data_IF_367854682025
#
_entry.id   IF_367854682025
#
_cell.length_a   1.000
_cell.length_b   1.000
_cell.length_c   1.000
_cell.angle_alpha   90.00
_cell.angle_beta   90.00
_cell.angle_gamma   90.00
#
_symmetry.space_group_name_H-M   'P 1'
#
loop_
_entity.id
_entity.type
_entity.pdbx_description
1 polymer ?
#
# COMPACT_ATOMS: atom_id res chain seq x y z
N UNK A 1 62.29 -62.95 29.08
CA UNK A 1 62.38 -61.99 30.23
C UNK A 1 61.31 -62.19 30.70
N UNK A 2 61.29 -61.99 32.00
CA UNK A 2 60.17 -61.98 33.03
C UNK A 2 59.48 -60.29 33.15
N UNK A 3 58.31 -60.66 33.44
CA UNK A 3 57.42 -59.67 33.27
C UNK A 3 58.15 -58.21 34.33
N UNK A 4 59.03 -58.40 35.36
CA UNK A 4 59.69 -57.29 36.09
C UNK A 4 60.97 -57.04 35.08
N UNK A 5 61.37 -57.34 34.63
CA UNK A 5 62.24 -57.35 33.52
C UNK A 5 61.94 -56.11 32.51
N UNK A 6 60.60 -57.07 31.77
CA UNK A 6 60.33 -55.80 30.77
C UNK A 6 58.97 -54.61 31.08
N UNK A 7 59.61 -54.49 33.09
CA UNK A 7 58.77 -52.75 33.14
C UNK A 7 60.16 -52.39 33.22
N UNK A 8 61.13 -53.02 34.17
CA UNK A 8 62.52 -52.17 34.46
C UNK A 8 63.08 -51.83 32.77
N UNK A 9 62.79 -52.50 32.02
CA UNK A 9 63.25 -52.12 30.58
C UNK A 9 62.19 -50.35 29.68
N UNK A 10 60.86 -50.46 29.95
CA UNK A 10 60.47 -49.61 29.62
C UNK A 10 60.54 -48.28 30.71
N UNK A 11 61.13 -47.93 31.86
CA UNK A 11 60.86 -47.17 32.74
C UNK A 11 62.43 -46.49 32.63
N UNK A 12 63.39 -47.54 31.97
CA UNK A 12 64.73 -47.22 32.14
C UNK A 12 64.82 -46.19 30.34
N UNK A 13 64.39 -46.79 29.71
CA UNK A 13 63.98 -46.23 27.94
C UNK A 13 62.83 -44.78 28.64
N UNK A 14 62.12 -44.99 29.28
CA UNK A 14 61.35 -43.17 29.20
C UNK A 14 62.31 -42.53 30.20
N UNK A 15 63.07 -43.03 31.16
CA UNK A 15 64.18 -42.35 31.85
C UNK A 15 65.23 -41.63 30.86
N UNK A 16 65.73 -42.22 29.86
CA UNK A 16 66.28 -41.82 28.97
C UNK A 16 65.90 -41.16 27.84
N UNK A 17 64.60 -40.99 27.57
CA UNK A 17 63.72 -40.12 26.66
C UNK A 17 63.57 -38.67 27.47
N UNK A 18 63.25 -38.71 29.02
CA UNK A 18 62.56 -38.22 29.68
C UNK A 18 63.35 -36.91 29.67
N UNK A 19 64.98 -37.06 29.59
CA UNK A 19 65.89 -35.75 30.12
C UNK A 19 66.12 -35.04 28.48
N UNK A 20 65.14 -35.05 27.07
CA UNK A 20 65.16 -34.35 26.04
C UNK A 20 63.81 -33.60 26.56
N UNK A 21 62.74 -34.27 27.12
CA UNK A 21 61.52 -33.90 26.89
C UNK A 21 61.66 -32.88 28.16
N UNK A 22 62.44 -32.87 29.27
CA UNK A 22 62.66 -32.07 29.92
C UNK A 22 62.59 -30.31 29.78
N UNK A 23 63.83 -30.12 29.09
CA UNK A 23 64.06 -28.92 28.09
C UNK A 23 62.09 -28.90 27.73
N UNK A 24 61.91 -29.07 26.68
CA UNK A 24 60.70 -29.02 25.87
C UNK A 24 59.53 -28.60 27.05
N UNK A 25 59.37 -29.54 27.70
CA UNK A 25 58.18 -29.32 29.01
C UNK A 25 58.03 -28.26 29.60
N UNK A 26 59.79 -27.91 30.22
CA UNK A 26 59.70 -26.74 31.05
C UNK A 26 59.71 -25.31 30.28
N UNK A 27 59.62 -25.51 28.88
CA UNK A 27 59.47 -24.25 28.06
C UNK A 27 57.95 -23.94 28.01
N UNK A 28 57.12 -24.59 28.17
CA UNK A 28 56.06 -24.85 28.14
C UNK A 28 55.45 -23.90 29.21
N UNK A 29 54.70 -22.62 28.92
CA UNK A 29 53.81 -21.55 29.71
C UNK A 29 52.73 -22.48 30.17
N UNK A 30 52.08 -23.32 29.48
CA UNK A 30 51.16 -24.22 30.80
C UNK A 30 51.46 -25.29 31.17
N UNK A 31 50.68 -25.83 32.18
CA UNK A 31 50.62 -27.03 33.04
C UNK A 31 51.04 -28.39 32.07
N UNK A 32 51.92 -28.92 32.44
CA UNK A 32 52.50 -30.14 31.64
C UNK A 32 52.99 -30.93 32.61
N UNK A 33 53.05 -32.56 31.91
CA UNK A 33 53.49 -33.57 32.80
C UNK A 33 53.92 -34.89 31.91
N UNK A 34 54.98 -35.31 32.41
CA UNK A 34 55.24 -36.85 31.91
C UNK A 34 54.61 -37.91 32.51
N UNK A 35 53.87 -38.68 32.04
CA UNK A 35 53.36 -39.52 32.94
C UNK A 35 53.59 -41.03 32.21
N UNK A 36 54.56 -42.20 32.50
CA UNK A 36 54.63 -43.10 32.34
C UNK A 36 53.46 -44.14 32.09
N UNK A 37 53.50 -45.44 31.88
CA UNK A 37 52.39 -46.28 31.37
C UNK A 37 51.98 -46.97 32.63
N UNK A 38 52.16 -46.84 33.69
CA UNK A 38 51.61 -46.95 35.05
C UNK A 38 50.53 -46.05 35.67
N UNK A 39 50.42 -44.95 34.87
CA UNK A 39 50.17 -43.70 35.32
C UNK A 39 50.72 -43.03 35.81
N UNK A 40 52.20 -43.07 36.62
CA UNK A 40 53.21 -42.24 37.55
C UNK A 40 53.63 -41.12 36.69
N UNK A 41 53.31 -39.78 37.33
CA UNK A 41 54.02 -39.02 36.64
C UNK A 41 55.66 -39.01 37.28
N UNK A 42 56.37 -39.17 36.04
CA UNK A 42 58.22 -38.97 35.84
C UNK A 42 58.15 -37.61 36.13
N UNK A 43 57.65 -36.34 35.91
CA UNK A 43 57.75 -35.14 35.89
C UNK A 43 56.83 -34.27 35.62
N UNK A 44 56.98 -32.95 35.94
CA UNK A 44 55.79 -31.92 35.72
C UNK A 44 56.87 -30.57 35.92
N UNK A 45 56.24 -29.81 35.14
CA UNK A 45 56.70 -28.71 34.76
C UNK A 45 56.45 -27.74 35.80
N UNK A 46 57.10 -26.37 35.86
CA UNK A 46 56.50 -25.24 37.07
C UNK A 46 54.78 -24.87 36.91
N UNK A 47 54.48 -24.97 35.82
CA UNK A 47 53.12 -24.86 35.16
C UNK A 47 52.31 -25.67 35.96
N UNK A 48 52.47 -26.94 36.48
CA UNK A 48 51.87 -27.80 37.31
C UNK A 48 51.84 -27.03 38.36
N UNK A 49 53.02 -27.07 39.27
CA UNK A 49 52.71 -26.09 40.58
C UNK A 49 52.07 -25.37 40.98
N UNK A 50 51.91 -24.30 39.75
CA UNK A 50 51.74 -23.23 39.82
C UNK A 50 50.15 -23.62 39.33
N UNK A 51 49.45 -24.55 39.19
CA UNK A 51 48.30 -24.18 38.63
C UNK A 51 47.40 -25.68 39.46
N UNK A 52 47.62 -26.82 40.24
CA UNK A 52 47.49 -27.36 41.42
C UNK A 52 47.64 -27.29 42.76
N UNK A 53 48.90 -26.97 42.51
CA UNK A 53 49.42 -26.35 43.91
C UNK A 53 51.05 -26.34 44.09
N UNK A 54 51.82 -25.53 44.64
CA UNK A 54 53.09 -25.48 45.47
C UNK A 54 53.54 -26.49 46.20
N UNK A 55 53.14 -27.11 47.21
CA UNK A 55 53.10 -27.89 48.04
C UNK A 55 53.17 -29.42 47.26
N UNK A 56 52.97 -29.48 46.22
CA UNK A 56 52.19 -31.07 45.80
C UNK A 56 53.93 -31.39 45.48
N UNK A 57 53.94 -32.57 45.76
CA UNK A 57 55.19 -33.83 44.97
C UNK A 57 54.32 -34.61 43.98
N UNK A 58 54.98 -34.42 42.64
CA UNK A 58 54.11 -34.73 41.62
C UNK A 58 54.70 -36.19 41.63
N UNK A 59 56.52 -36.35 41.49
CA UNK A 59 57.12 -37.32 41.54
C UNK A 59 57.03 -38.90 41.83
N UNK A 60 56.44 -39.76 40.88
CA UNK A 60 55.77 -40.68 41.44
C UNK A 60 54.39 -41.01 42.01
N UNK A 61 53.75 -39.79 41.58
CA UNK A 61 52.31 -39.61 42.16
C UNK A 61 51.64 -40.12 41.41
N UNK A 62 50.70 -41.06 42.04
CA UNK A 62 49.71 -40.92 40.84
C UNK A 62 48.99 -40.35 40.19
N UNK A 63 48.79 -40.12 38.64
CA UNK A 63 48.32 -39.02 37.76
C UNK A 63 46.94 -38.59 38.43
N UNK A 64 46.07 -39.85 38.45
CA UNK A 64 44.51 -39.72 39.13
C UNK A 64 44.44 -39.23 40.42
N UNK A 65 45.53 -39.01 41.26
CA UNK A 65 45.24 -39.08 42.08
C UNK A 65 45.84 -37.21 42.31
N UNK A 66 46.51 -36.86 41.67
CA UNK A 66 46.74 -35.81 41.43
C UNK A 66 45.58 -35.16 41.21
N UNK A 67 45.57 -35.34 40.04
CA UNK A 67 44.24 -34.51 38.86
C UNK A 67 42.97 -34.72 38.84
N UNK A 68 42.62 -35.96 39.36
CA UNK A 68 41.39 -36.15 39.80
C UNK A 68 40.61 -36.33 40.87
N UNK A 69 41.56 -36.82 42.22
CA UNK A 69 41.08 -36.95 43.50
C UNK A 69 40.97 -38.31 43.33
N UNK A 70 41.03 -39.49 42.66
CA UNK A 70 40.24 -40.67 42.17
C UNK A 70 41.79 -41.67 43.32
N UNK A 71 41.18 -42.87 43.42
CA UNK A 71 41.98 -43.96 43.64
C UNK A 71 42.39 -45.20 42.63
N UNK A 72 41.78 -44.52 41.04
CA UNK A 72 41.77 -45.55 40.43
C UNK A 72 41.59 -44.43 39.17
N UNK A 73 42.25 -44.58 38.02
CA UNK A 73 41.89 -43.47 36.09
C UNK A 73 40.19 -43.63 36.37
N UNK A 74 40.45 -42.78 35.60
CA UNK A 74 38.85 -41.97 35.45
C UNK A 74 38.40 -42.73 34.13
N UNK A 75 36.94 -43.25 34.41
CA UNK A 75 36.52 -44.03 32.66
C UNK A 75 36.76 -42.82 31.51
N UNK A 76 37.27 -43.62 30.82
CA UNK A 76 37.53 -42.73 29.10
C UNK A 76 38.69 -42.01 29.56
N UNK A 77 39.83 -42.34 30.82
CA UNK A 77 41.01 -41.57 30.66
C UNK A 77 41.82 -41.66 29.18
N UNK A 78 42.06 -40.28 29.04
CA UNK A 78 43.37 -40.53 27.35
C UNK A 78 44.41 -41.16 27.17
N UNK A 79 44.93 -41.21 28.50
CA UNK A 79 46.03 -42.72 29.08
C UNK A 79 45.84 -43.66 28.83
N UNK A 80 44.53 -44.21 29.44
CA UNK A 80 44.24 -45.84 29.08
C UNK A 80 43.80 -45.77 27.66
N UNK A 81 43.18 -45.13 27.01
CA UNK A 81 43.14 -44.90 25.93
C UNK A 81 43.76 -45.51 24.51
N UNK A 82 45.30 -44.97 25.00
CA UNK A 82 45.73 -44.86 24.43
C UNK A 82 47.08 -46.39 24.17
N UNK A 83 46.84 -46.74 25.26
CA UNK A 83 47.12 -48.26 24.89
C UNK A 83 47.45 -49.03 23.34
N UNK A 84 46.52 -48.57 22.61
CA UNK A 84 46.03 -49.35 21.23
C UNK A 84 45.91 -48.22 20.10
N UNK A 85 46.28 -46.66 20.10
CA UNK A 85 45.94 -45.83 18.91
C UNK A 85 46.84 -45.08 18.41
N UNK A 86 47.98 -44.63 19.51
CA UNK A 86 49.39 -43.96 19.46
C UNK A 86 48.79 -42.49 18.77
N UNK A 87 48.06 -41.78 18.62
CA UNK A 87 47.25 -40.56 18.15
C UNK A 87 47.51 -39.68 19.73
N UNK A 88 47.74 -38.50 18.90
CA UNK A 88 47.04 -37.22 20.06
C UNK A 88 45.75 -37.55 20.09
N UNK A 89 45.51 -37.17 21.30
CA UNK A 89 44.38 -37.12 21.97
C UNK A 89 43.84 -35.53 22.55
N UNK A 90 42.75 -34.84 22.61
CA UNK A 90 42.01 -33.94 23.38
C UNK A 90 41.16 -34.38 23.77
N UNK A 91 40.39 -33.76 24.60
CA UNK A 91 39.08 -33.83 25.40
C UNK A 91 38.81 -31.79 26.44
N UNK A 92 37.64 -31.59 26.61
CA UNK A 92 37.26 -30.26 27.18
C UNK A 92 36.37 -31.10 28.26
N UNK A 93 36.93 -30.81 29.55
CA UNK A 93 36.30 -30.72 30.70
C UNK A 93 36.25 -29.64 31.29
N UNK A 94 34.86 -29.83 32.40
CA UNK A 94 34.92 -29.15 34.01
C UNK A 94 35.63 -29.84 35.21
N UNK A 95 36.54 -29.40 35.24
CA UNK A 95 37.10 -29.38 36.79
C UNK A 95 36.35 -28.83 37.94
N UNK A 96 35.56 -29.62 38.66
CA UNK A 96 35.11 -29.39 39.74
C UNK A 96 36.18 -28.26 40.84
N UNK A 97 37.23 -29.50 40.85
CA UNK A 97 37.82 -28.92 42.07
C UNK A 97 39.01 -27.90 41.94
N UNK A 98 39.19 -26.93 40.82
CA UNK A 98 39.72 -26.31 40.16
C UNK A 98 38.37 -24.61 39.79
N UNK A 99 37.47 -25.76 39.73
CA UNK A 99 36.39 -24.25 39.26
C UNK A 99 36.62 -23.89 37.50
N UNK A 100 37.13 -24.70 37.33
CA UNK A 100 37.63 -24.58 35.66
C UNK A 100 36.86 -25.17 34.64
N UNK A 101 37.65 -24.66 33.15
CA UNK A 101 36.81 -25.71 31.91
C UNK A 101 38.37 -25.89 31.30
N UNK A 102 39.04 -26.97 31.13
CA UNK A 102 40.18 -26.91 30.87
C UNK A 102 39.97 -28.28 29.22
N UNK A 103 40.90 -27.71 28.62
CA UNK A 103 41.38 -28.71 27.06
C UNK A 103 42.10 -29.50 27.81
N UNK A 104 42.46 -30.76 27.72
CA UNK A 104 43.23 -31.36 28.33
C UNK A 104 43.73 -32.47 27.07
N UNK A 105 44.90 -31.77 26.42
CA UNK A 105 46.22 -32.82 25.40
C UNK A 105 46.60 -33.81 26.14
N UNK A 106 46.63 -35.15 25.35
CA UNK A 106 47.57 -35.78 25.69
C UNK A 106 48.54 -36.51 24.42
N UNK A 107 49.48 -36.68 24.40
CA UNK A 107 50.50 -36.53 23.23
C UNK A 107 51.75 -38.19 23.79
N UNK A 108 51.34 -38.98 22.42
CA UNK A 108 52.24 -40.12 23.35
C UNK A 108 54.01 -40.13 22.85
N UNK A 109 54.47 -40.79 23.91
CA UNK A 109 55.75 -40.67 23.76
C UNK A 109 55.97 -42.09 23.41
N UNK A 110 57.10 -42.51 22.37
CA UNK A 110 56.99 -43.81 21.53
C UNK A 110 58.76 -44.17 21.04
N UNK A 111 58.87 -44.88 21.33
CA UNK A 111 59.98 -45.29 20.96
C UNK A 111 60.32 -47.00 20.90
N UNK A 112 61.19 -47.34 20.14
CA UNK A 112 61.34 -48.40 19.52
C UNK A 112 59.82 -49.19 18.71
N UNK A 113 59.12 -48.21 18.19
CA UNK A 113 57.40 -48.68 17.68
C UNK A 113 56.64 -48.97 19.46
N UNK A 114 57.24 -48.66 20.62
CA UNK A 114 56.64 -49.25 22.14
C UNK A 114 55.93 -47.98 22.56
N UNK A 115 54.96 -47.86 23.17
CA UNK A 115 54.53 -46.73 23.92
C UNK A 115 55.07 -46.90 25.16
N UNK A 116 55.85 -46.13 25.32
CA UNK A 116 56.89 -45.80 26.83
C UNK A 116 55.92 -44.30 27.90
N UNK A 117 55.19 -44.00 27.17
CA UNK A 117 54.58 -42.73 28.18
C UNK A 117 53.91 -41.72 27.44
N UNK A 118 53.01 -41.00 28.28
CA UNK A 118 52.50 -39.60 27.30
C UNK A 118 53.09 -38.52 27.90
N UNK A 119 52.95 -37.41 27.29
CA UNK A 119 53.05 -35.66 27.74
C UNK A 119 51.54 -35.45 28.04
N UNK A 120 51.37 -35.04 28.71
CA UNK A 120 50.26 -34.51 29.57
C UNK A 120 50.09 -32.92 29.98
N UNK A 121 49.09 -32.39 28.91
CA UNK A 121 48.93 -30.95 29.21
C UNK A 121 47.99 -30.74 29.55
N UNK A 122 47.57 -29.32 30.32
CA UNK A 122 46.30 -28.39 30.10
C UNK A 122 45.76 -27.24 29.97
N UNK A 123 45.19 -26.70 29.07
CA UNK A 123 45.07 -25.64 29.11
C UNK A 123 43.72 -24.90 29.53
N UNK A 124 43.88 -23.61 30.46
CA UNK A 124 42.65 -23.04 31.21
C UNK A 124 41.74 -22.40 29.98
N UNK A 125 40.36 -22.97 29.84
CA UNK A 125 39.70 -22.23 28.79
C UNK A 125 38.48 -21.94 29.36
N UNK A 126 38.31 -21.06 30.65
CA UNK A 126 37.22 -21.05 30.98
C UNK A 126 36.94 -19.27 30.59
N UNK A 127 37.33 -18.44 30.20
CA UNK A 127 37.30 -17.17 29.82
C UNK A 127 36.36 -17.19 28.55
N UNK A 128 36.99 -18.12 27.45
CA UNK A 128 36.53 -18.30 26.34
C UNK A 128 35.13 -18.71 26.59
N UNK A 129 34.76 -20.18 27.42
CA UNK A 129 33.78 -20.71 26.84
C UNK A 129 32.74 -19.41 28.26
N UNK A 130 32.98 -19.10 28.99
CA UNK A 130 32.30 -17.60 30.05
C UNK A 130 31.85 -16.70 28.42
N UNK A 131 32.50 -16.33 27.84
CA UNK A 131 32.40 -15.22 26.47
C UNK A 131 31.36 -16.14 25.17
N UNK A 132 31.27 -17.47 25.64
CA UNK A 132 30.64 -17.99 24.19
C UNK A 132 29.34 -17.82 24.47
N UNK A 133 28.80 -18.34 25.70
CA UNK A 133 27.39 -18.12 26.16
C UNK A 133 27.26 -17.04 25.76
N UNK A 134 28.11 -15.59 26.88
CA UNK A 134 27.40 -14.69 26.61
C UNK A 134 26.84 -14.12 25.56
N UNK A 135 27.50 -14.04 24.12
CA UNK A 135 26.75 -14.24 22.99
C UNK A 135 26.03 -14.83 22.60
N UNK A 136 25.70 -15.99 22.87
CA UNK A 136 24.43 -16.51 22.80
C UNK A 136 22.89 -16.04 23.36
N UNK A 137 23.17 -15.32 23.87
CA UNK A 137 22.01 -14.48 24.70
C UNK A 137 21.49 -13.10 23.99
N UNK A 138 22.71 -12.40 23.38
CA UNK A 138 22.79 -11.50 22.95
C UNK A 138 22.31 -11.45 21.21
N UNK A 139 22.78 -12.24 20.74
CA UNK A 139 21.91 -13.08 19.72
C UNK A 139 20.46 -13.16 19.87
N UNK A 140 20.40 -14.05 21.11
CA UNK A 140 18.67 -14.44 21.01
C UNK A 140 17.92 -12.52 21.10
N UNK A 141 18.52 -12.00 21.99
CA UNK A 141 17.53 -10.46 22.35
C UNK A 141 17.54 -9.94 20.72
N UNK A 142 18.39 -10.05 20.66
CA UNK A 142 18.49 -8.80 18.98
C UNK A 142 17.44 -9.47 17.73
N UNK A 143 17.69 -10.68 18.16
CA UNK A 143 16.81 -11.32 17.16
C UNK A 143 15.24 -11.58 17.15
N UNK A 144 15.06 -11.49 18.70
CA UNK A 144 13.29 -11.18 19.32
C UNK A 144 13.20 -10.39 18.72
N UNK A 145 13.86 -8.84 18.93
CA UNK A 145 13.12 -7.06 18.65
C UNK A 145 13.83 -7.02 17.15
N UNK A 146 14.08 -7.59 16.24
CA UNK A 146 13.93 -7.62 15.19
C UNK A 146 12.85 -8.22 14.59
N UNK A 147 12.10 -9.04 15.08
CA UNK A 147 10.67 -10.30 15.21
C UNK A 147 9.69 -9.24 15.84
N UNK A 148 9.85 -8.52 17.15
CA UNK A 148 9.25 -7.53 17.03
C UNK A 148 8.87 -6.09 15.89
N UNK A 149 9.71 -5.90 15.73
CA UNK A 149 9.89 -4.30 14.54
C UNK A 149 9.47 -5.28 13.66
N UNK A 150 9.93 -6.14 12.88
CA UNK A 150 9.01 -6.78 11.36
C UNK A 150 7.04 -6.94 11.86
N UNK A 151 6.98 -7.69 13.01
CA UNK A 151 5.55 -7.73 12.96
C UNK A 151 5.25 -5.92 13.16
N UNK A 152 5.45 -5.52 13.88
CA UNK A 152 4.99 -3.80 13.82
C UNK A 152 4.92 -3.49 12.65
N UNK A 153 6.13 -3.54 11.89
CA UNK A 153 6.18 -2.84 10.05
C UNK A 153 4.66 -3.78 9.44
N UNK A 154 4.83 -5.31 9.51
CA UNK A 154 3.95 -5.82 8.64
C UNK A 154 2.01 -5.42 9.76
N UNK A 155 2.09 -4.77 10.70
CA UNK A 155 0.66 -4.31 11.12
C UNK A 155 0.53 -2.97 10.62
N UNK A 156 1.20 -1.81 10.39
CA UNK A 156 1.61 -0.61 10.21
C UNK A 156 1.27 -1.13 8.26
N UNK A 157 2.09 -1.74 7.78
CA UNK A 157 1.50 -1.60 6.60
C UNK A 157 -0.10 -2.31 6.50
N UNK A 158 -0.48 -3.62 6.76
CA UNK A 158 -1.94 -3.67 6.78
C UNK A 158 -2.42 -2.87 7.49
N UNK A 159 -2.62 -1.46 8.33
CA UNK A 159 -2.97 -0.63 8.68
C UNK A 159 -3.09 0.66 7.24
N UNK A 160 -1.83 0.85 6.60
CA UNK A 160 -2.17 1.57 5.49
C UNK A 160 -3.04 1.02 4.28
N UNK A 161 -2.92 -0.34 4.25
CA UNK A 161 -3.07 -0.88 2.77
C UNK A 161 -5.40 -0.83 2.73
N UNK A 162 -5.53 -1.16 4.25
CA UNK A 162 -6.30 -1.10 5.16
C UNK A 162 -7.16 0.36 4.83
N UNK A 163 -6.42 1.37 4.92
CA UNK A 163 -6.82 2.65 5.15
C UNK A 163 -7.02 3.06 3.34
N UNK A 164 -5.95 2.30 2.74
CA UNK A 164 -6.15 2.67 1.52
C UNK A 164 -7.63 2.23 0.58
N UNK A 165 -7.21 1.05 0.83
CA UNK A 165 -8.83 0.62 0.31
C UNK A 165 -10.14 1.28 0.81
N UNK A 166 -10.32 1.70 2.00
CA UNK A 166 -11.48 2.21 2.29
C UNK A 166 -11.37 4.15 1.77
N UNK A 167 -10.34 4.60 1.15
CA UNK A 167 -10.09 5.56 0.25
C UNK A 167 -11.05 5.32 -0.63
N UNK A 168 -10.77 3.93 -1.50
CA UNK A 168 -11.41 3.71 -2.73
C UNK A 168 -12.34 3.09 -2.55
N UNK A 169 -13.31 2.30 -1.32
CA UNK A 169 -14.70 2.32 -1.74
C UNK A 169 -15.30 3.15 -0.93
N UNK A 170 -14.93 5.08 -0.49
CA UNK A 170 -15.63 6.33 -0.48
C UNK A 170 -15.75 6.91 -1.70
N UNK A 171 -14.64 6.58 -2.60
CA UNK A 171 -14.93 7.43 -3.54
C UNK A 171 -15.49 6.90 -5.09
N UNK A 172 -15.74 5.38 -4.89
CA UNK A 172 -16.46 4.55 -5.62
C UNK A 172 -18.09 4.84 -5.15
N UNK A 173 -18.06 5.30 -3.76
CA UNK A 173 -19.44 5.59 -3.39
C UNK A 173 -19.87 6.62 -3.59
N UNK A 174 -19.04 7.92 -3.64
CA UNK A 174 -18.90 9.37 -4.19
C UNK A 174 -19.58 9.12 -5.92
N UNK A 175 -19.40 8.52 -6.21
CA UNK A 175 -19.64 8.35 -8.14
C UNK A 175 -20.78 7.51 -8.22
N UNK A 176 -20.91 6.40 -7.14
CA UNK A 176 -22.13 5.93 -7.12
C UNK A 176 -23.63 6.88 -7.00
N UNK A 177 -23.30 7.71 -6.19
CA UNK A 177 -24.63 9.01 -5.37
C UNK A 177 -24.22 10.11 -6.38
N UNK A 178 -23.42 10.21 -7.55
CA UNK A 178 -23.07 10.87 -8.22
C UNK A 178 -24.46 10.46 -9.36
N UNK A 179 -23.99 9.25 -9.92
CA UNK A 179 -24.60 8.57 -11.04
C UNK A 179 -26.32 8.20 -10.57
N UNK A 180 -26.54 8.29 -9.08
CA UNK A 180 -28.14 8.21 -9.08
C UNK A 180 -28.73 9.51 -8.73
N UNK A 181 -28.06 10.31 -8.60
CA UNK A 181 -28.30 12.07 -8.53
C UNK A 181 -28.62 12.51 -10.02
N UNK A 182 -27.98 12.11 -10.90
CA UNK A 182 -28.01 12.64 -12.24
C UNK A 182 -29.41 11.24 -12.45
N UNK A 183 -29.64 10.00 -12.59
CA UNK A 183 -30.79 9.10 -12.49
C UNK A 183 -31.70 9.72 -12.07
N UNK A 184 -32.00 9.85 -11.16
CA UNK A 184 -32.96 10.56 -10.33
C UNK A 184 -33.82 11.78 -11.37
N UNK A 185 -32.82 12.72 -11.42
CA UNK A 185 -33.09 13.68 -12.64
C UNK A 185 -33.64 13.89 -13.49
N UNK A 186 -33.08 12.55 -14.26
CA UNK A 186 -33.39 12.36 -15.64
C UNK A 186 -34.96 11.59 -15.77
N UNK A 187 -35.17 10.54 -14.37
CA UNK A 187 -36.31 10.09 -14.08
C UNK A 187 -37.60 11.01 -14.15
N UNK A 188 -37.16 12.49 -12.60
CA UNK A 188 -38.07 13.38 -13.34
C UNK A 188 -38.53 13.90 -14.47
N UNK A 189 -37.44 14.30 -15.09
CA UNK A 189 -37.46 14.83 -16.51
C UNK A 189 -38.51 13.82 -17.44
N UNK A 190 -38.12 12.91 -17.17
CA UNK A 190 -39.04 11.92 -17.82
C UNK A 190 -40.24 11.96 -17.93
N UNK A 191 -40.72 11.99 -16.25
CA UNK A 191 -42.22 11.72 -15.71
C UNK A 191 -42.66 12.90 -16.18
N UNK A 192 -42.10 14.38 -16.49
CA UNK A 192 -42.47 15.61 -17.17
C UNK A 192 -43.05 15.58 -18.39
N UNK A 193 -41.80 15.07 -19.00
CA UNK A 193 -42.14 14.70 -20.56
C UNK A 193 -43.91 13.86 -20.63
N UNK A 194 -43.16 13.16 -20.26
CA UNK A 194 -44.84 11.73 -19.74
C UNK A 194 -46.29 12.59 -19.79
N UNK A 195 -46.18 13.23 -19.13
CA UNK A 195 -47.88 14.08 -19.51
C UNK A 195 -47.69 14.71 -20.72
N UNK A 196 -47.02 15.03 -21.46
CA UNK A 196 -47.48 15.35 -22.98
C UNK A 196 -46.71 14.47 -23.66
N UNK A 197 -47.43 13.91 -25.12
CA UNK A 197 -46.94 13.38 -26.22
C UNK A 197 -45.72 14.28 -26.65
N UNK A 198 -46.16 15.82 -26.86
CA UNK A 198 -45.16 16.33 -27.95
C UNK A 198 -43.95 16.92 -26.93
N UNK A 199 -44.04 16.64 -25.68
CA UNK A 199 -42.67 17.28 -25.52
C UNK A 199 -41.52 15.68 -24.77
N UNK A 200 -42.38 14.38 -25.56
CA UNK A 200 -41.13 13.07 -24.93
C UNK A 200 -40.02 13.67 -25.51
N UNK A 201 -38.64 13.73 -24.75
CA UNK A 201 -37.67 13.86 -24.97
C UNK A 201 -37.33 14.93 -25.19
N UNK A 202 -37.93 16.25 -25.65
CA UNK A 202 -37.63 17.75 -25.75
C UNK A 202 -36.33 18.59 -24.66
N UNK A 203 -36.66 18.20 -23.15
CA UNK A 203 -35.91 18.20 -22.42
C UNK A 203 -34.37 18.12 -22.61
N UNK A 204 -33.92 16.84 -22.89
CA UNK A 204 -32.40 16.24 -23.36
C UNK A 204 -32.24 16.57 -24.23
N UNK A 205 -33.17 16.92 -25.62
CA UNK A 205 -32.28 17.63 -26.79
C UNK A 205 -31.95 19.01 -26.35
N UNK A 206 -32.74 19.81 -25.53
CA UNK A 206 -32.60 21.48 -25.09
C UNK A 206 -30.89 21.11 -24.59
N UNK A 207 -30.96 20.18 -23.88
CA UNK A 207 -29.87 19.89 -23.04
C UNK A 207 -28.41 19.99 -23.95
N UNK A 208 -28.72 19.12 -24.74
CA UNK A 208 -28.08 19.01 -25.42
C UNK A 208 -27.67 20.18 -26.81
N UNK A 209 -28.04 20.20 -26.95
CA UNK A 209 -27.76 21.64 -27.52
C UNK A 209 -27.38 22.80 -26.78
N UNK A 210 -27.96 22.88 -25.93
CA UNK A 210 -27.43 23.95 -24.55
C UNK A 210 -25.47 23.89 -24.20
N UNK A 211 -25.27 22.51 -24.30
CA UNK A 211 -24.47 21.88 -23.67
C UNK A 211 -23.62 21.87 -25.11
N UNK A 212 -23.63 21.75 -26.69
CA UNK A 212 -22.53 22.16 -27.47
C UNK A 212 -22.17 23.52 -28.08
N UNK A 213 -23.34 24.11 -27.36
CA UNK A 213 -23.54 26.11 -27.62
C UNK A 213 -22.03 26.52 -26.47
N UNK A 214 -22.34 26.01 -25.47
CA UNK A 214 -21.56 26.20 -23.98
C UNK A 214 -20.12 25.81 -24.52
N UNK A 215 -19.94 24.67 -25.05
CA UNK A 215 -18.01 24.28 -25.54
C UNK A 215 -17.95 24.45 -26.73
N UNK A 216 -18.86 25.26 -27.84
CA UNK A 216 -18.69 26.08 -28.79
C UNK A 216 -17.52 27.58 -28.26
N UNK A 217 -18.58 27.88 -27.03
CA UNK A 217 -17.79 29.37 -26.31
C UNK A 217 -17.01 29.10 -25.51
N UNK A 218 -16.36 27.88 -25.44
CA UNK A 218 -15.27 27.61 -24.67
C UNK A 218 -15.41 28.22 -22.93
N UNK A 219 -16.42 27.87 -22.62
CA UNK A 219 -16.71 27.76 -21.59
C UNK A 219 -16.08 26.61 -20.61
N UNK A 220 -16.25 26.76 -19.58
CA UNK A 220 -15.48 26.06 -18.02
C UNK A 220 -16.12 24.64 -18.44
N UNK A 221 -15.55 23.29 -18.00
CA UNK A 221 -16.33 21.96 -17.79
C UNK A 221 -17.65 22.27 -16.44
N UNK A 222 -17.39 22.11 -15.26
CA UNK A 222 -18.42 22.86 -14.14
C UNK A 222 -19.29 23.96 -15.11
N UNK A 223 -19.15 25.02 -15.78
CA UNK A 223 -20.05 25.65 -16.21
C UNK A 223 -20.93 24.95 -17.32
N UNK A 224 -20.29 24.26 -18.11
CA UNK A 224 -20.91 23.60 -18.93
C UNK A 224 -21.92 22.66 -18.24
N UNK A 225 -21.78 21.79 -17.39
CA UNK A 225 -22.34 20.96 -16.33
C UNK A 225 -23.42 21.46 -16.06
N UNK A 226 -23.49 22.88 -15.63
CA UNK A 226 -24.66 23.30 -14.75
C UNK A 226 -25.34 23.53 -16.00
N UNK A 227 -24.80 24.01 -17.42
CA UNK A 227 -26.01 24.93 -18.45
C UNK A 227 -26.50 23.52 -18.79
N UNK A 228 -26.26 22.18 -18.78
CA UNK A 228 -26.53 20.96 -19.84
C UNK A 228 -27.74 20.60 -18.93
N UNK A 229 -27.61 20.24 -16.98
CA UNK A 229 -28.84 20.40 -15.51
C UNK A 229 -29.70 21.32 -16.12
N UNK A 230 -29.06 22.73 -16.53
CA UNK A 230 -30.16 23.48 -16.43
C UNK A 230 -31.06 23.25 -17.73
N UNK A 231 -30.71 23.04 -18.45
CA UNK A 231 -31.23 22.88 -20.07
C UNK A 231 -32.15 21.21 -19.63
N UNK A 232 -31.97 20.38 -18.99
CA UNK A 232 -33.00 19.23 -18.58
C UNK A 232 -33.89 19.52 -17.69
N UNK A 233 -33.48 20.68 -16.66
CA UNK A 233 -34.77 21.06 -15.48
C UNK A 233 -35.36 22.37 -16.17
N UNK A 234 -35.40 23.26 -17.29
CA UNK A 234 -35.54 24.33 -17.68
C UNK A 234 -37.18 24.27 -17.58
N UNK A 235 -37.59 23.31 -17.66
CA UNK A 235 -39.29 23.09 -17.40
C UNK A 235 -39.67 22.53 -16.42
N UNK A 236 -39.16 22.14 -15.31
CA UNK A 236 -39.63 21.77 -14.06
C UNK A 236 -40.69 21.91 -13.67
N UNK A 237 -40.75 23.55 -13.49
CA UNK A 237 -42.20 24.14 -13.03
C UNK A 237 -43.69 24.18 -13.69
N UNK A 238 -43.59 23.14 -14.90
CA UNK A 238 -44.86 22.51 -15.88
C UNK A 238 -45.49 21.93 -14.99
N UNK A 239 -44.50 21.49 -13.85
CA UNK A 239 -45.22 19.96 -12.99
C UNK A 239 -46.65 20.56 -12.57
N UNK A 240 -47.03 21.99 -12.01
CA UNK A 240 -47.99 22.90 -11.48
C UNK A 240 -49.46 23.40 -12.41
N UNK A 241 -48.26 23.07 -14.24
CA UNK A 241 -49.42 23.11 -14.76
C UNK A 241 -50.69 22.34 -15.31
N UNK A 242 -51.73 22.49 -15.58
CA UNK A 242 -52.94 21.50 -15.61
C UNK A 242 -52.62 21.40 -17.10
N UNK A 243 -52.67 19.79 -17.17
CA UNK A 243 -52.55 19.13 -18.40
C UNK A 243 -53.07 19.60 -19.51
N UNK A 244 -54.23 19.75 -19.74
CA UNK A 244 -55.42 20.66 -20.59
C UNK A 244 -55.06 21.69 -21.20
N UNK A 245 -54.04 22.47 -20.57
CA UNK A 245 -53.16 23.58 -21.06
C UNK A 245 -51.62 23.22 -22.19
N UNK A 246 -51.37 22.10 -21.80
CA UNK A 246 -50.34 21.66 -22.36
C UNK A 246 -50.50 20.82 -23.80
N UNK A 247 -51.65 20.53 -23.43
CA UNK A 247 -52.05 19.02 -25.10
C UNK A 247 -53.41 20.38 -25.58
N UNK A 248 -53.54 21.36 -25.45
CA UNK A 248 -54.89 22.03 -26.00
C UNK A 248 -54.34 22.37 -27.83
N UNK A 249 -54.82 21.63 -28.68
CA UNK A 249 -55.10 22.02 -29.76
C UNK A 249 -55.64 23.19 -30.22
N UNK A 250 -54.74 24.32 -30.43
CA UNK A 250 -54.62 25.77 -30.58
C UNK A 250 -54.17 26.52 -29.87
N UNK A 251 -54.20 27.88 -30.31
CA UNK A 251 -53.82 28.97 -29.58
C UNK A 251 -54.45 29.37 -28.10
N UNK A 252 -53.12 28.87 -26.99
CA UNK A 252 -53.56 29.41 -25.74
C UNK A 252 -54.29 31.43 -25.21
N UNK A 253 -54.85 31.28 -25.11
CA UNK A 253 -55.63 32.46 -24.60
C UNK A 253 -54.87 33.54 -23.61
N UNK A 254 -55.16 34.65 -23.95
CA UNK A 254 -53.97 35.62 -22.96
C UNK A 254 -53.71 35.10 -21.73
N UNK A 255 -54.77 34.67 -20.78
CA UNK A 255 -55.02 34.29 -19.63
C UNK A 255 -54.72 32.97 -19.36
N UNK A 256 -54.46 31.66 -20.27
CA UNK A 256 -53.74 30.94 -20.22
C UNK A 256 -52.53 30.51 -20.31
N UNK A 257 -52.31 31.45 -21.53
CA UNK A 257 -50.71 31.99 -21.60
C UNK A 257 -50.06 32.61 -20.34
N UNK A 258 -50.66 34.01 -19.32
CA UNK A 258 -50.52 33.89 -18.36
C UNK A 258 -49.89 33.37 -17.38
N UNK A 259 -50.76 32.18 -17.43
CA UNK A 259 -50.41 30.62 -16.20
C UNK A 259 -49.06 30.02 -16.93
N UNK A 260 -49.23 29.61 -18.29
CA UNK A 260 -47.82 28.72 -18.56
C UNK A 260 -46.72 29.78 -18.24
N UNK A 261 -46.85 31.20 -18.54
CA UNK A 261 -45.31 31.68 -18.26
C UNK A 261 -44.58 31.98 -16.90
N UNK A 262 -45.71 31.30 -16.02
CA UNK A 262 -45.08 31.47 -14.11
C UNK A 262 -44.15 30.16 -13.87
N UNK A 263 -44.42 29.20 -15.21
CA UNK A 263 -43.33 28.06 -15.15
C UNK A 263 -41.83 28.32 -14.60
N UNK A 264 -40.68 29.26 -15.27
CA UNK A 264 -39.34 29.67 -15.01
C UNK A 264 -39.42 29.83 -13.57
N UNK A 265 -40.22 30.84 -13.07
CA UNK A 265 -40.36 31.44 -11.72
C UNK A 265 -40.62 30.57 -10.86
N UNK A 266 -41.89 29.07 -10.86
CA UNK A 266 -41.99 27.75 -10.44
C UNK A 266 -40.91 27.03 -10.23
N UNK A 267 -40.23 26.83 -11.47
CA UNK A 267 -39.31 26.08 -11.73
C UNK A 267 -37.55 26.22 -10.40
N UNK A 268 -37.54 27.61 -11.19
CA UNK A 268 -36.68 28.11 -9.66
C UNK A 268 -36.76 28.20 -8.27
N UNK A 269 -38.40 28.16 -7.95
CA UNK A 269 -39.06 28.07 -6.55
C UNK A 269 -39.07 26.09 -5.96
N UNK A 270 -39.61 25.43 -6.93
CA UNK A 270 -39.26 24.17 -6.95
C UNK A 270 -37.44 23.78 -6.89
N UNK A 271 -36.51 24.41 -7.38
CA UNK A 271 -35.34 23.74 -6.68
C UNK A 271 -34.81 24.58 -5.71
N UNK A 272 -35.41 25.93 -5.36
CA UNK A 272 -34.31 26.49 -4.24
C UNK A 272 -34.05 26.03 -3.22
N UNK A 273 -34.46 25.03 -2.46
CA UNK A 273 -34.00 24.29 -1.44
C UNK A 273 -32.94 23.44 -1.65
N UNK A 274 -32.60 22.75 -2.73
CA UNK A 274 -31.38 22.37 -2.91
C UNK A 274 -29.69 22.38 -3.77
N UNK A 275 -29.63 22.62 -2.53
CA UNK A 275 -28.42 23.29 -2.51
C UNK A 275 -27.15 23.48 -3.55
N UNK A 276 -27.41 21.76 -4.21
CA UNK A 276 -25.69 21.65 -5.40
C UNK A 276 -26.89 21.98 -6.47
N UNK A 277 -28.00 22.83 -6.83
CA UNK A 277 -28.93 23.34 -8.06
C UNK A 277 -28.63 24.76 -8.07
N UNK A 278 -27.86 25.62 -6.69
CA UNK A 278 -28.15 27.15 -6.86
C UNK A 278 -27.71 27.40 -7.47
N UNK A 279 -26.83 27.29 -8.51
CA UNK A 279 -26.34 28.11 -9.77
C UNK A 279 -26.62 27.85 -11.20
N UNK A 280 -27.39 27.05 -11.15
CA UNK A 280 -28.76 26.57 -11.82
C UNK A 280 -30.09 27.45 -12.17
N UNK A 281 -30.33 27.72 -11.01
CA UNK A 281 -31.84 28.57 -10.33
C UNK A 281 -32.05 29.71 -11.72
N UNK A 282 -30.77 30.51 -11.72
CA UNK A 282 -30.79 31.79 -12.54
C UNK A 282 -30.94 31.53 -13.93
N UNK A 283 -30.63 30.45 -14.64
CA UNK A 283 -30.34 30.26 -15.73
C UNK A 283 -32.17 29.27 -16.06
N UNK A 284 -32.85 28.77 -14.98
CA UNK A 284 -33.83 28.65 -15.75
C UNK A 284 -35.33 29.38 -14.77
N UNK A 285 -34.84 30.49 -14.28
CA UNK A 285 -35.75 31.72 -14.32
C UNK A 285 -36.08 32.16 -15.13
N UNK A 286 -34.70 32.37 -15.87
CA UNK A 286 -34.60 33.83 -17.29
C UNK A 286 -34.45 33.18 -18.31
N UNK A 287 -34.81 32.05 -18.55
CA UNK A 287 -34.74 31.03 -20.02
C UNK A 287 -35.51 31.59 -21.11
N UNK A 288 -36.51 32.47 -20.59
CA UNK A 288 -37.70 33.32 -21.63
C UNK A 288 -37.17 34.79 -21.42
N UNK A 289 -36.43 35.34 -20.89
CA UNK A 289 -36.03 36.52 -21.51
C UNK A 289 -35.59 36.77 -22.29
N UNK A 290 -35.87 38.09 -23.10
CA UNK A 290 -35.30 38.47 -24.31
C UNK A 290 -34.63 39.85 -23.97
N UNK A 291 -33.41 39.72 -24.96
CA UNK A 291 -32.30 40.90 -24.55
C UNK A 291 -32.83 41.83 -24.73
N UNK A 292 -34.28 41.97 -25.83
CA UNK A 292 -35.01 43.47 -25.85
C UNK A 292 -35.70 44.15 -24.02
N UNK A 293 -35.73 42.94 -23.39
CA UNK A 293 -36.65 42.72 -22.48
C UNK A 293 -38.29 43.08 -22.44
N UNK A 294 -38.86 42.37 -23.63
CA UNK A 294 -40.12 41.86 -23.56
C UNK A 294 -40.38 40.54 -23.35
N UNK A 295 -39.18 39.93 -23.15
CA UNK A 295 -39.32 38.41 -22.12
C UNK A 295 -40.28 38.52 -20.91
N UNK A 296 -40.13 37.50 -19.93
CA UNK A 296 -40.75 37.27 -18.76
C UNK A 296 -39.96 36.39 -18.23
N UNK A 297 -39.13 36.09 -16.76
CA UNK A 297 -40.97 36.79 -15.74
C UNK A 297 -40.68 38.59 -15.43
N UNK A 298 -39.52 38.78 -15.50
CA UNK A 298 -38.75 39.95 -15.13
C UNK A 298 -38.30 41.00 -16.22
N UNK A 299 -38.57 40.81 -17.35
CA UNK A 299 -38.32 41.71 -18.33
C UNK A 299 -36.89 42.38 -18.43
N UNK A 300 -35.88 41.32 -18.05
CA UNK A 300 -34.55 41.57 -17.87
C UNK A 300 -33.81 42.28 -19.31
N UNK A 301 -32.93 43.01 -19.56
CA UNK A 301 -32.04 43.23 -20.85
C UNK A 301 -31.14 43.38 -20.82
N UNK A 302 -30.09 42.90 -21.83
CA UNK A 302 -29.28 42.47 -22.53
C UNK A 302 -28.25 41.54 -21.28
N UNK A 303 -27.08 42.08 -20.49
CA UNK A 303 -26.38 41.91 -19.66
C UNK A 303 -27.09 41.64 -18.89
N UNK A 304 -27.74 41.89 -18.23
CA UNK A 304 -28.63 41.05 -17.08
C UNK A 304 -29.35 40.00 -17.05
N UNK A 305 -29.29 39.54 -18.43
CA UNK A 305 -29.48 38.19 -18.27
C UNK A 305 -28.79 37.30 -18.35
N UNK A 306 -28.38 36.23 -17.30
CA UNK A 306 -26.94 35.06 -17.18
C UNK A 306 -27.02 34.77 -18.85
N UNK A 307 -25.77 34.47 -18.88
CA UNK A 307 -25.65 33.46 -20.09
C UNK A 307 -25.73 32.32 -20.41
N UNK A 308 -26.13 31.57 -19.14
CA UNK A 308 -26.60 30.37 -19.34
C UNK A 308 -27.82 30.74 -19.49
N UNK A 309 -28.80 31.15 -19.41
CA UNK A 309 -30.27 31.74 -19.60
C UNK A 309 -30.19 32.25 -21.26
N UNK A 310 -29.34 32.75 -21.77
CA UNK A 310 -29.82 32.81 -23.28
C UNK A 310 -28.88 31.96 -24.06
N UNK A 311 -28.08 30.70 -23.44
CA UNK A 311 -27.76 29.52 -24.17
C UNK A 311 -28.93 28.42 -24.03
N UNK A 312 -30.33 28.84 -22.87
CA UNK A 312 -31.25 27.79 -22.90
C UNK A 312 -32.44 28.52 -23.80
N UNK A 313 -31.92 30.11 -23.81
CA UNK A 313 -33.16 30.47 -24.72
C UNK A 313 -33.39 30.23 -26.28
N UNK A 314 -31.97 30.12 -26.74
CA UNK A 314 -31.53 29.68 -27.70
C UNK A 314 -32.41 27.93 -28.36
N UNK A 315 -31.62 26.93 -27.45
CA UNK A 315 -31.93 26.27 -27.25
C UNK A 315 -33.11 25.32 -27.42
N UNK A 316 -33.89 25.85 -26.30
CA UNK A 316 -35.22 25.39 -26.80
C UNK A 316 -35.95 26.61 -27.74
N UNK A 317 -35.93 26.94 -28.45
CA UNK A 317 -36.40 28.10 -29.59
C UNK A 317 -36.22 27.20 -30.66
N UNK A 318 -34.57 26.73 -30.71
CA UNK A 318 -34.34 25.78 -32.02
C UNK A 318 -35.43 24.38 -31.84
N UNK A 319 -35.24 24.01 -30.44
CA UNK A 319 -35.79 22.30 -30.76
C UNK A 319 -37.58 22.58 -30.93
N UNK A 320 -38.20 23.75 -30.41
CA UNK A 320 -39.76 24.31 -30.23
C UNK A 320 -39.69 24.66 -31.78
N UNK A 321 -38.76 25.06 -32.57
CA UNK A 321 -39.22 25.77 -34.20
C UNK A 321 -38.50 23.92 -34.99
N UNK A 322 -37.90 22.84 -34.50
CA UNK A 322 -37.58 21.66 -35.25
C UNK A 322 -38.38 20.68 -34.75
N UNK A 323 -39.20 20.60 -33.82
CA UNK A 323 -40.35 19.78 -33.41
C UNK A 323 -41.69 19.82 -33.31
N UNK A 324 -42.55 18.65 -33.89
CA UNK A 324 -43.74 18.60 -34.04
C UNK A 324 -44.65 19.39 -32.45
N UNK A 325 -45.33 20.19 -32.84
CA UNK A 325 -46.69 20.57 -31.69
C UNK A 325 -47.95 20.54 -32.19
N UNK A 326 -48.95 20.03 -30.99
CA UNK A 326 -50.30 19.93 -30.97
C UNK A 326 -50.86 20.73 -32.33
N UNK A 327 -50.80 22.00 -32.02
CA UNK A 327 -51.10 23.10 -33.47
C UNK A 327 -50.26 23.56 -33.57
N UNK A 328 -49.17 22.85 -34.35
CA UNK A 328 -48.51 23.32 -35.77
C UNK A 328 -47.54 21.73 -36.02
N UNK A 329 -47.18 21.37 -37.39
CA UNK A 329 -46.22 20.95 -37.39
C UNK A 329 -45.22 21.44 -37.20
N UNK A 330 -43.72 20.87 -37.76
CA UNK A 330 -42.55 21.07 -37.21
C UNK A 330 -42.03 21.81 -39.26
N UNK A 331 -42.33 23.47 -38.64
CA UNK A 331 -41.23 23.49 -39.90
C UNK A 331 -39.89 23.54 -40.42
N UNK A 332 -39.60 23.20 -39.81
CA UNK A 332 -37.89 22.56 -39.68
C UNK A 332 -36.58 23.31 -39.77
N UNK A 333 -35.34 22.75 -40.16
CA UNK A 333 -34.50 23.10 -39.71
C UNK A 333 -34.00 24.27 -40.24
N UNK A 334 -34.00 24.63 -41.65
CA UNK A 334 -33.71 25.72 -42.21
C UNK A 334 -34.44 26.73 -41.62
N UNK A 335 -35.79 26.52 -41.35
CA UNK A 335 -37.06 27.69 -40.90
C UNK A 335 -36.40 28.44 -39.62
N UNK A 336 -35.98 27.27 -39.12
CA UNK A 336 -35.43 27.60 -37.41
C UNK A 336 -33.50 28.32 -37.63
N UNK A 337 -33.20 28.30 -38.56
CA UNK A 337 -31.78 28.96 -38.88
C UNK A 337 -32.12 29.99 -39.20
N UNK A 338 -33.22 30.41 -40.02
CA UNK A 338 -33.70 31.77 -40.65
C UNK A 338 -34.25 32.36 -39.42
N UNK A 339 -34.91 32.10 -38.20
CA UNK A 339 -35.69 32.71 -37.51
C UNK A 339 -34.46 33.00 -36.28
N UNK A 340 -34.03 32.14 -36.15
CA UNK A 340 -32.48 32.65 -35.23
C UNK A 340 -32.19 33.62 -35.44
N UNK A 341 -31.42 33.78 -37.13
CA UNK A 341 -30.68 35.07 -37.91
C UNK A 341 -31.73 36.31 -37.64
N UNK A 342 -32.77 35.99 -38.07
CA UNK A 342 -33.36 37.26 -38.18
C UNK A 342 -33.38 38.17 -36.82
N UNK A 343 -33.93 37.39 -35.88
CA UNK A 343 -34.51 37.99 -34.18
C UNK A 343 -32.75 37.80 -33.32
N UNK A 344 -31.81 37.50 -33.95
CA UNK A 344 -30.45 38.03 -33.49
C UNK A 344 -30.41 39.21 -33.10
N UNK A 345 -30.03 39.62 -31.77
CA UNK A 345 -30.30 41.23 -30.90
C UNK A 345 -31.24 41.31 -30.17
N UNK A 346 -32.61 41.38 -30.98
CA UNK A 346 -33.91 42.21 -30.04
C UNK A 346 -34.29 40.67 -29.12
N UNK A 347 -34.44 39.56 -29.56
CA UNK A 347 -34.64 38.13 -29.14
C UNK A 347 -33.48 37.58 -28.70
N UNK A 348 -32.40 36.96 -29.08
CA UNK A 348 -31.25 36.15 -28.99
C UNK A 348 -29.87 37.01 -28.88
N UNK A 349 -28.94 36.22 -27.80
CA UNK A 349 -27.93 37.11 -27.70
C UNK A 349 -27.02 36.22 -29.57
N UNK A 350 -26.47 37.67 -29.48
CA UNK A 350 -25.94 37.33 -31.07
C UNK A 350 -24.42 36.23 -30.70
N UNK A 351 -24.30 36.36 -29.56
CA UNK A 351 -22.41 35.65 -29.37
C UNK A 351 -23.13 34.30 -29.76
N UNK A 352 -24.19 33.78 -28.77
CA UNK A 352 -25.36 32.46 -28.34
C UNK A 352 -25.33 32.37 -29.92
N UNK A 353 -25.89 32.87 -30.46
CA UNK A 353 -26.58 32.57 -31.91
C UNK A 353 -25.48 32.12 -33.33
N UNK A 354 -24.34 32.52 -32.97
CA UNK A 354 -22.89 32.30 -33.82
C UNK A 354 -22.49 30.64 -33.11
N UNK A 355 -22.11 30.86 -32.02
CA UNK A 355 -21.79 29.29 -31.68
C UNK A 355 -22.48 28.49 -31.91
N UNK A 356 -24.20 28.39 -31.82
CA UNK A 356 -25.10 27.29 -32.20
C UNK A 356 -25.32 27.15 -33.69
N UNK A 357 -25.13 28.58 -34.68
CA UNK A 357 -25.03 28.03 -36.23
C UNK A 357 -23.72 27.38 -36.33
N UNK A 358 -22.52 27.49 -36.02
CA UNK A 358 -20.99 26.77 -35.89
C UNK A 358 -21.26 25.60 -35.66
N UNK A 359 -21.86 25.35 -34.46
CA UNK A 359 -22.55 23.69 -34.40
C UNK A 359 -22.97 23.44 -35.31
N UNK A 360 -23.91 23.81 -35.33
CA UNK A 360 -24.85 22.91 -36.58
C UNK A 360 -24.20 23.02 -38.03
N UNK A 361 -23.40 23.86 -38.61
CA UNK A 361 -22.25 23.67 -39.69
C UNK A 361 -21.28 22.26 -39.66
N UNK A 362 -20.88 22.55 -38.50
CA UNK A 362 -20.12 21.10 -37.82
C UNK A 362 -21.19 19.57 -38.21
N UNK A 363 -21.85 19.47 -37.70
CA UNK A 363 -22.47 18.88 -37.59
C UNK A 363 -22.83 18.03 -38.60
N UNK A 364 -23.14 18.66 -39.48
CA UNK A 364 -23.77 18.81 -41.07
C UNK A 364 -22.99 18.33 -42.23
N UNK A 365 -21.89 19.02 -42.33
CA UNK A 365 -20.48 18.87 -42.91
C UNK A 365 -19.63 17.29 -42.15
N UNK A 366 -19.74 16.90 -40.98
CA UNK A 366 -20.04 15.58 -39.90
C UNK A 366 -20.89 14.63 -40.91
N UNK A 367 -22.06 14.66 -41.40
CA UNK A 367 -22.71 13.79 -41.68
C UNK A 367 -22.90 13.58 -43.23
N UNK A 368 -22.40 14.65 -44.07
CA UNK A 368 -22.43 14.70 -45.73
C UNK A 368 -20.93 13.67 -45.63
N UNK A 369 -19.82 13.61 -44.64
CA UNK A 369 -18.68 12.48 -45.13
C UNK A 369 -19.10 10.89 -44.60
N UNK A 370 -20.12 10.41 -44.14
CA UNK A 370 -20.77 9.19 -43.90
C UNK A 370 -21.31 8.39 -45.16
N UNK A 371 -21.97 9.09 -46.26
CA UNK A 371 -22.53 8.63 -47.41
C UNK A 371 -22.01 8.81 -48.29
N UNK A 372 -20.85 8.94 -48.61
CA UNK A 372 -20.00 9.04 -49.82
C UNK A 372 -18.74 7.40 -49.86
N UNK A 373 -19.53 6.45 -50.07
CA UNK A 373 -18.93 5.13 -50.84
C UNK A 373 -19.99 4.37 -51.63
#
# INVERSE_FOLDING_TARGET
MTLLQKKDDLVNMLAEHTKDWQVFINTLRYPAAIIDTECNIVMANKGMSDFFGKNINFRNAKCYQIFHHSDRPVGNCPMIKKVNSFSHEEAEIYEPSLGKFLRIMVDPIIADNKFIGAVHSALDITDQKMAEENNTDLVEIYANSINELKASELRAQKGRDAFLNMLEDINESYKELEHLFLKLILVMVNALDAKSPWTKGHSERVSIYAEQIAEQMLMDADEIKNIKLAGLLHDIGKLGIYDYLLDKPGKLTKEEFDIVKKHPAQGANILKDITQLREIIPFIKYHHEKLDGNGYPNKLKGKRIPLGAKILHVADSFDSMTSDRPYRPAPGIRYALSELEKHKGPQFDNDVVDAFLSVLEKSYIGSVKLTSE
#
